data_IF_054947063536
#
_entry.id   IF_054947063536
#
_cell.length_a   1.000
_cell.length_b   1.000
_cell.length_c   1.000
_cell.angle_alpha   90.00
_cell.angle_beta   90.00
_cell.angle_gamma   90.00
#
_symmetry.space_group_name_H-M   'P 1'
#
loop_
_entity.id
_entity.type
_entity.pdbx_description
1 polymer ?
#
# COMPACT_ATOMS: atom_id res chain seq x y z
N UNK A 1 1.39 -21.65 8.58
CA UNK A 1 1.44 -21.92 7.15
C UNK A 1 2.10 -20.88 6.49
N UNK A 2 2.95 -21.41 5.58
CA UNK A 2 3.77 -20.37 4.88
C UNK A 2 3.01 -19.44 3.64
N UNK A 3 2.99 -17.71 4.01
CA UNK A 3 2.39 -17.63 2.89
C UNK A 3 2.60 -17.02 1.38
N UNK A 4 4.07 -17.84 1.53
CA UNK A 4 4.47 -18.29 0.33
C UNK A 4 3.33 -19.22 -1.19
N UNK A 5 2.82 -20.15 -0.71
CA UNK A 5 2.79 -20.74 -1.90
C UNK A 5 1.43 -20.24 -2.73
N UNK A 6 1.20 -19.16 -2.95
CA UNK A 6 0.16 -18.48 -3.68
C UNK A 6 0.77 -16.94 -3.66
N UNK A 7 1.83 -17.02 -4.01
CA UNK A 7 2.82 -15.40 -4.35
C UNK A 7 4.18 -16.24 -5.71
N UNK A 8 3.51 -15.75 -6.79
CA UNK A 8 4.40 -16.00 -7.71
C UNK A 8 5.06 -14.85 -8.61
N UNK A 9 5.48 -14.76 -9.69
CA UNK A 9 5.69 -13.28 -10.65
C UNK A 9 4.71 -12.76 -10.48
N UNK A 10 5.22 -11.46 -10.79
CA UNK A 10 3.78 -10.40 -10.35
C UNK A 10 3.01 -10.56 -11.96
N UNK A 11 1.80 -9.56 -12.52
CA UNK A 11 1.69 -10.07 -13.45
C UNK A 11 0.26 -9.17 -13.68
N UNK A 12 -0.34 -8.65 -14.40
CA UNK A 12 -1.02 -6.94 -15.25
C UNK A 12 -2.86 -7.70 -14.10
N UNK A 13 -3.14 -8.59 -14.36
CA UNK A 13 -4.25 -9.22 -13.99
C UNK A 13 -4.31 -9.48 -12.21
N UNK A 14 -3.38 -8.97 -11.39
CA UNK A 14 -3.35 -8.94 -10.01
C UNK A 14 -3.57 -7.38 -9.72
N UNK A 15 -3.61 -6.78 -10.92
CA UNK A 15 -3.97 -5.22 -10.57
C UNK A 15 -5.14 -4.58 -10.50
N UNK A 16 -5.66 -5.30 -11.96
CA UNK A 16 -6.68 -5.49 -12.41
C UNK A 16 -8.37 -4.80 -11.19
N UNK A 17 -8.25 -3.77 -11.65
CA UNK A 17 -10.13 -3.13 -10.43
C UNK A 17 -11.44 -3.97 -11.21
N UNK A 18 -12.22 -4.02 -10.09
CA UNK A 18 -13.62 -5.22 -10.14
C UNK A 18 -14.98 -4.20 -10.98
N UNK A 19 -15.33 -4.80 -11.82
CA UNK A 19 -16.12 -4.34 -12.47
C UNK A 19 -17.35 -3.96 -11.45
N UNK A 20 -17.74 -2.63 -11.44
CA UNK A 20 -18.70 -2.41 -10.82
C UNK A 20 -20.11 -3.53 -11.21
N UNK A 21 -21.32 -3.62 -10.46
CA UNK A 21 -22.32 -4.27 -10.91
C UNK A 21 -22.80 -3.50 -11.79
N UNK A 22 -22.77 -3.12 -13.08
CA UNK A 22 -24.28 -2.11 -13.70
C UNK A 22 -23.83 -0.90 -13.88
N UNK A 23 -22.99 -0.13 -13.31
CA UNK A 23 -22.76 1.25 -13.30
C UNK A 23 -21.92 1.67 -14.08
N UNK A 24 -21.89 2.41 -15.15
CA UNK A 24 -20.64 2.77 -16.31
C UNK A 24 -19.76 3.87 -15.75
N UNK A 25 -19.29 3.76 -14.23
CA UNK A 25 -18.38 4.67 -13.63
C UNK A 25 -16.66 4.40 -14.26
N UNK A 26 -15.66 5.51 -14.36
CA UNK A 26 -14.82 5.42 -14.90
C UNK A 26 -14.06 4.62 -13.72
N UNK A 27 -13.39 3.44 -13.99
CA UNK A 27 -12.56 2.96 -13.11
C UNK A 27 -11.37 4.35 -12.09
N UNK A 28 -11.38 4.15 -10.89
CA UNK A 28 -10.35 5.31 -9.69
C UNK A 28 -9.03 4.86 -11.00
N UNK A 29 -8.48 5.47 -11.16
CA UNK A 29 -7.15 5.59 -11.63
C UNK A 29 -5.93 6.08 -10.21
N UNK A 30 -6.61 5.63 -8.95
CA UNK A 30 -5.71 5.86 -7.53
C UNK A 30 -5.80 4.42 -6.81
N UNK A 31 -4.58 4.33 -6.30
CA UNK A 31 -4.24 3.19 -5.28
C UNK A 31 -3.40 3.56 -4.33
N UNK A 32 -3.83 3.56 -3.11
CA UNK A 32 -3.23 3.80 -1.80
C UNK A 32 -2.55 2.44 -1.37
N UNK A 33 -1.22 3.20 -1.31
CA UNK A 33 -0.36 1.99 -0.50
C UNK A 33 0.43 1.28 0.90
N UNK A 34 -0.34 0.35 1.18
CA UNK A 34 0.17 0.21 3.10
C UNK A 34 2.46 0.38 2.90
N UNK A 35 2.39 0.25 4.51
CA UNK A 35 3.85 0.18 5.25
C UNK A 35 4.61 -0.64 3.94
N UNK A 36 3.29 -2.18 3.97
CA UNK A 36 4.84 -2.68 3.61
C UNK A 36 4.58 -2.91 2.34
N UNK A 37 4.30 -2.77 1.30
CA UNK A 37 4.33 -2.41 -0.11
C UNK A 37 5.63 -1.20 -0.48
N UNK A 38 5.20 -0.41 0.39
CA UNK A 38 6.37 0.49 0.32
C UNK A 38 8.00 0.52 0.75
N UNK A 39 7.97 -0.44 1.71
CA UNK A 39 9.14 -0.79 1.94
C UNK A 39 9.84 -1.87 0.67
N UNK A 40 8.93 -2.53 -0.24
CA UNK A 40 9.24 -3.32 -1.33
C UNK A 40 9.44 -2.52 -2.38
N UNK A 41 9.21 -1.20 -2.49
CA UNK A 41 9.31 -0.42 -3.63
C UNK A 41 10.62 0.54 -3.30
N UNK A 42 11.09 0.62 -2.24
CA UNK A 42 12.23 1.15 -1.96
C UNK A 42 13.46 0.56 -1.55
N UNK A 43 13.31 -0.83 -1.07
CA UNK A 43 14.02 -1.61 -0.74
C UNK A 43 15.15 -1.72 -2.26
N UNK A 44 16.71 -1.50 -1.32
CA UNK A 44 17.95 -1.73 -2.40
C UNK A 44 19.14 -2.96 -2.14
N UNK A 45 18.89 -2.97 -1.13
CA UNK A 45 19.72 -4.59 -0.96
C UNK A 45 18.95 -5.51 -1.15
N UNK A 46 18.95 -5.98 -2.67
CA UNK A 46 17.78 -7.12 -3.07
C UNK A 46 19.17 -8.34 -2.86
N UNK A 47 20.23 -8.41 -2.68
CA UNK A 47 20.87 -10.07 -2.73
C UNK A 47 20.98 -10.38 -1.66
N UNK A 48 20.21 -10.51 -0.77
CA UNK A 48 20.13 -11.21 0.35
C UNK A 48 18.60 -11.17 1.20
N UNK A 49 17.70 -10.71 0.34
CA UNK A 49 16.45 -11.34 0.40
C UNK A 49 15.95 -12.65 0.29
N UNK A 50 14.99 -12.83 1.26
CA UNK A 50 14.46 -14.15 1.20
C UNK A 50 13.21 -14.51 -0.50
N UNK A 51 13.02 -15.67 -0.32
CA UNK A 51 12.26 -15.95 -1.63
C UNK A 51 10.67 -14.86 -1.64
N UNK A 52 10.24 -14.75 -0.34
CA UNK A 52 9.45 -14.48 0.02
C UNK A 52 9.18 -12.78 0.31
N UNK A 53 10.19 -11.98 -0.26
CA UNK A 53 10.57 -10.37 0.36
C UNK A 53 10.92 -9.93 -0.74
N UNK A 54 11.84 -11.34 -1.98
CA UNK A 54 12.16 -11.11 -3.43
C UNK A 54 10.71 -11.00 -4.42
N UNK A 55 9.79 -11.75 -3.69
CA UNK A 55 8.42 -11.51 -4.43
C UNK A 55 7.57 -10.16 -4.11
N UNK A 56 7.68 -9.77 -2.82
CA UNK A 56 6.88 -9.02 -2.56
C UNK A 56 7.59 -7.63 -3.07
N UNK A 57 9.09 -7.60 -2.65
CA UNK A 57 9.38 -6.65 -3.85
C UNK A 57 9.10 -6.39 -5.43
N UNK A 58 9.37 -7.71 -5.97
CA UNK A 58 8.89 -7.65 -7.41
C UNK A 58 7.42 -7.30 -7.81
N UNK A 59 6.68 -7.09 -7.02
CA UNK A 59 5.01 -7.20 -7.16
C UNK A 59 5.07 -5.40 -6.67
N UNK A 60 5.84 -4.86 -5.90
CA UNK A 60 5.94 -3.33 -5.38
C UNK A 60 6.91 -2.78 -6.88
N UNK A 61 7.82 -3.09 -6.92
CA UNK A 61 8.30 -2.47 -8.42
C UNK A 61 7.19 -2.53 -9.57
N UNK A 62 6.29 -3.57 -9.51
CA UNK A 62 6.05 -3.36 -11.04
C UNK A 62 4.72 -2.66 -10.82
N UNK A 63 4.10 -2.69 -9.70
CA UNK A 63 3.00 -1.72 -9.76
C UNK A 63 3.50 -0.65 -9.94
N UNK A 64 4.34 -0.39 -9.42
CA UNK A 64 5.16 1.37 -9.68
C UNK A 64 5.56 1.56 -11.44
N UNK A 65 6.29 0.72 -12.07
CA UNK A 65 6.47 0.28 -13.37
C UNK A 65 4.94 0.55 -14.34
N UNK A 66 3.97 0.09 -13.96
CA UNK A 66 2.53 0.07 -14.49
C UNK A 66 1.82 1.56 -14.04
N UNK A 67 2.08 2.38 -13.38
CA UNK A 67 1.48 3.38 -12.70
C UNK A 67 2.96 4.54 -13.97
N UNK A 68 4.02 4.01 -13.81
CA UNK A 68 4.94 5.16 -14.35
C UNK A 68 4.31 4.78 -15.86
N UNK A 69 4.09 3.61 -16.70
CA UNK A 69 4.66 3.40 -17.80
C UNK A 69 3.26 2.98 -18.65
N UNK A 70 2.21 3.59 -18.46
CA UNK A 70 0.52 3.40 -18.74
C UNK A 70 0.28 2.09 -18.55
N UNK A 71 0.30 0.99 -18.30
CA UNK A 71 0.50 -0.32 -18.08
C UNK A 71 -1.09 -0.36 -17.31
N UNK A 72 -0.78 -0.01 -16.42
CA UNK A 72 -2.06 -0.54 -15.32
C UNK A 72 -3.27 0.43 -15.45
N UNK A 73 -4.23 0.07 -14.66
CA UNK A 73 -5.27 0.89 -13.88
C UNK A 73 -5.14 2.26 -13.90
N UNK A 74 -4.43 2.28 -12.99
CA UNK A 74 -3.78 3.31 -11.60
C UNK A 74 -2.69 4.10 -12.25
N UNK A 75 -2.62 5.42 -12.28
CA UNK A 75 -1.70 6.40 -12.44
C UNK A 75 -1.07 7.36 -11.21
N UNK A 76 -1.76 7.40 -10.26
CA UNK A 76 -1.33 7.82 -9.10
C UNK A 76 -1.41 6.70 -7.68
N UNK A 77 0.09 6.73 -7.11
CA UNK A 77 -0.01 6.36 -6.09
C UNK A 77 0.10 7.22 -4.81
N UNK A 78 -1.09 7.28 -3.94
CA UNK A 78 -1.38 7.36 -2.39
C UNK A 78 -0.69 7.01 -0.58
N UNK A 79 -0.54 7.86 -0.71
CA UNK A 79 0.11 7.43 0.91
C UNK A 79 0.15 8.14 2.05
N UNK A 80 -0.02 8.17 3.04
CA UNK A 80 -0.29 8.58 4.34
C UNK A 80 0.98 9.08 5.20
N UNK A 81 1.06 10.52 5.31
CA UNK A 81 2.88 10.79 6.26
C UNK A 81 2.85 9.71 7.47
N UNK A 82 1.88 9.17 7.84
CA UNK A 82 1.95 8.16 9.18
C UNK A 82 3.06 6.77 8.50
N UNK A 83 1.97 6.80 7.67
CA UNK A 83 3.19 4.84 6.84
C UNK A 83 3.78 4.98 6.01
N UNK A 84 4.51 6.32 5.76
CA UNK A 84 5.34 6.95 5.33
C UNK A 84 6.38 7.00 6.15
N UNK A 85 6.29 7.27 7.48
CA UNK A 85 7.29 7.51 8.27
C UNK A 85 7.64 6.14 8.78
N UNK A 86 6.82 4.95 9.44
CA UNK A 86 7.23 4.26 9.58
C UNK A 86 7.72 2.88 8.79
N UNK A 87 7.65 3.38 7.44
CA UNK A 87 8.88 2.72 6.79
C UNK A 87 9.88 2.87 6.21
N UNK A 88 10.02 3.88 6.46
CA UNK A 88 11.48 4.60 6.32
C UNK A 88 11.90 4.00 7.50
N UNK A 89 11.79 4.49 9.08
CA UNK A 89 11.80 4.24 10.10
C UNK A 89 12.33 2.34 9.97
N UNK A 90 11.87 1.62 9.63
CA UNK A 90 11.29 0.02 9.28
C UNK A 90 12.49 -0.35 8.70
N UNK A 91 13.03 0.57 7.11
CA UNK A 91 14.05 0.31 6.28
C UNK A 91 15.33 0.46 7.17
N UNK A 92 15.43 1.44 7.85
CA UNK A 92 16.68 2.28 8.66
C UNK A 92 16.93 1.65 9.75
N UNK A 93 16.14 1.35 10.58
CA UNK A 93 16.59 0.10 11.53
C UNK A 93 17.37 -1.20 11.35
N UNK A 94 18.58 -1.56 12.30
CA UNK A 94 19.14 -2.63 12.90
C UNK A 94 19.60 -3.70 11.56
N UNK A 95 20.71 -3.07 10.84
CA UNK A 95 21.13 -4.24 9.83
C UNK A 95 20.72 -3.59 8.66
N UNK A 96 19.47 -3.17 8.76
CA UNK A 96 18.47 -2.60 7.76
C UNK A 96 18.98 -1.97 6.73
N UNK A 97 18.19 -1.76 5.68
CA UNK A 97 18.29 -1.15 4.12
C UNK A 97 18.60 0.61 4.57
N UNK A 98 19.46 1.11 4.69
CA UNK A 98 19.29 2.55 5.11
C UNK A 98 19.82 3.54 3.67
N UNK A 99 19.95 2.18 2.50
CA UNK A 99 20.32 3.38 1.39
C UNK A 99 18.75 3.43 0.59
N UNK A 100 17.97 2.01 1.11
CA UNK A 100 16.41 2.16 0.83
C UNK A 100 15.74 3.18 1.64
N UNK A 101 16.10 3.69 3.02
CA UNK A 101 15.45 4.55 3.41
C UNK A 101 15.75 6.09 3.17
N UNK A 102 17.08 6.20 2.79
CA UNK A 102 17.33 7.65 2.06
C UNK A 102 16.93 7.52 1.02
N UNK A 103 16.72 6.76 0.04
CA UNK A 103 15.72 6.74 -1.20
C UNK A 103 15.04 7.02 -1.03
N UNK A 104 13.93 6.77 -0.19
CA UNK A 104 12.69 6.99 -0.20
C UNK A 104 12.47 8.66 0.02
N UNK A 105 13.00 8.81 0.95
CA UNK A 105 13.21 10.72 1.43
C UNK A 105 13.14 11.15 0.22
N UNK A 106 14.15 10.87 -0.59
CA UNK A 106 14.24 11.72 -2.12
C UNK A 106 13.61 11.44 -3.04
N UNK A 107 13.29 10.19 -3.55
CA UNK A 107 12.17 9.87 -5.02
C UNK A 107 10.46 10.21 -4.00
N UNK A 108 10.36 10.18 -2.86
CA UNK A 108 8.54 10.21 -2.61
C UNK A 108 8.15 11.91 -2.95
N UNK A 109 9.54 12.49 -2.10
CA UNK A 109 9.46 13.91 -2.55
C UNK A 109 9.25 14.47 -3.58
N UNK A 110 9.97 13.52 -4.50
CA UNK A 110 10.12 14.79 -5.96
C UNK A 110 9.94 14.07 -7.25
N UNK A 111 8.51 12.53 -7.01
CA UNK A 111 8.49 11.87 -8.05
C UNK A 111 6.55 12.49 -7.92
N UNK A 112 6.36 12.88 -9.01
CA UNK A 112 4.74 13.07 -10.15
C UNK A 112 3.79 11.72 -9.55
N UNK A 113 4.49 10.86 -8.93
CA UNK A 113 3.43 9.77 -8.68
C UNK A 113 2.73 9.40 -7.69
N UNK A 114 3.66 10.08 -6.71
CA UNK A 114 3.15 9.86 -5.21
C UNK A 114 2.32 11.04 -4.76
N UNK A 115 0.79 10.87 -4.23
CA UNK A 115 0.49 11.99 -3.44
C UNK A 115 0.45 11.68 -2.19
N UNK A 116 1.09 12.64 -1.24
CA UNK A 116 1.53 12.17 0.23
C UNK A 116 0.33 13.04 1.02
N UNK A 117 -0.45 12.06 2.14
CA UNK A 117 -1.85 12.51 2.46
C UNK A 117 -1.31 12.57 4.25
N UNK A 118 -1.74 13.53 4.89
CA UNK A 118 -1.84 13.79 6.15
C UNK A 118 -3.21 13.40 6.91
N UNK A 119 -3.06 13.05 7.92
CA UNK A 119 -4.17 12.96 9.06
C UNK A 119 -4.53 14.29 9.62
N UNK A 120 -5.16 15.12 9.14
CA UNK A 120 -6.18 16.75 9.53
C UNK A 120 -6.53 16.26 11.32
N UNK A 121 -6.71 17.12 12.08
CA UNK A 121 -6.94 16.86 13.70
C UNK A 121 -8.60 16.62 13.21
N UNK A 122 -9.17 17.33 12.45
CA UNK A 122 -10.86 17.01 12.14
C UNK A 122 -10.89 15.02 11.75
N UNK A 123 -9.67 14.62 10.98
CA UNK A 123 -9.92 13.29 10.37
C UNK A 123 -9.34 12.31 11.72
N UNK A 124 -8.87 12.74 12.34
CA UNK A 124 -8.08 12.07 13.63
C UNK A 124 -9.46 11.61 14.61
N UNK A 125 -10.55 12.50 14.45
CA UNK A 125 -11.50 11.99 15.58
C UNK A 125 -12.08 10.88 14.67
N UNK A 126 -12.61 10.91 13.47
CA UNK A 126 -12.62 9.76 12.36
C UNK A 126 -11.72 8.21 12.54
N UNK A 127 -11.01 8.68 12.60
CA UNK A 127 -9.50 7.50 12.78
C UNK A 127 -9.64 6.72 14.26
N UNK A 128 -10.09 7.43 15.11
CA UNK A 128 -10.13 7.08 16.77
C UNK A 128 -11.25 6.28 17.19
N UNK A 129 -12.05 6.65 16.29
CA UNK A 129 -13.46 6.32 16.68
C UNK A 129 -13.09 4.15 15.66
N UNK A 130 -12.86 4.24 14.83
CA UNK A 130 -12.40 3.30 13.85
C UNK A 130 -11.58 2.37 14.39
N UNK A 131 -10.02 3.21 14.70
CA UNK A 131 -9.38 1.81 15.51
C UNK A 131 -9.57 1.66 16.79
N UNK A 132 -10.74 1.79 17.82
CA UNK A 132 -11.48 1.43 18.64
C UNK A 132 -13.24 0.72 18.47
N UNK A 133 -12.74 0.67 17.21
CA UNK A 133 -14.41 -0.04 16.94
C UNK A 133 -13.93 -1.50 16.42
N UNK A 134 -12.22 -1.50 15.85
CA UNK A 134 -11.54 -2.32 15.46
C UNK A 134 -10.46 -2.56 16.04
N UNK A 135 -10.31 -2.28 17.24
CA UNK A 135 -9.23 -2.18 18.46
C UNK A 135 -9.24 -3.78 18.74
N UNK A 136 -10.37 -4.84 19.16
CA UNK A 136 -10.28 -5.85 19.55
C UNK A 136 -9.59 -7.01 18.44
N UNK A 137 -9.16 -6.26 17.14
CA UNK A 137 -9.04 -7.16 16.12
C UNK A 137 -7.24 -6.87 15.96
N UNK A 138 -6.61 -6.39 16.69
CA UNK A 138 -5.02 -5.24 16.87
C UNK A 138 -4.98 -5.06 15.69
N UNK A 139 -5.62 -3.93 14.89
CA UNK A 139 -5.19 -3.20 13.49
C UNK A 139 -4.28 -2.01 14.51
N UNK A 140 -3.43 -1.68 13.70
CA UNK A 140 -2.82 -0.25 14.27
C UNK A 140 -3.30 0.94 13.73
N UNK A 141 -3.07 2.11 14.11
CA UNK A 141 -3.35 3.42 14.65
C UNK A 141 -3.09 4.05 13.30
N UNK A 142 -1.75 3.63 12.85
CA UNK A 142 -2.06 3.74 11.15
C UNK A 142 -2.42 3.33 10.06
N UNK A 143 -2.90 2.18 10.08
CA UNK A 143 -3.51 1.16 9.37
C UNK A 143 -4.88 2.24 9.12
N UNK A 144 -5.52 2.29 10.62
CA UNK A 144 -6.76 3.15 10.80
C UNK A 144 -6.90 4.59 9.84
N UNK A 145 -5.75 5.39 10.71
CA UNK A 145 -5.87 6.37 9.24
C UNK A 145 -5.22 6.42 7.98
N UNK A 146 -4.76 5.29 7.28
CA UNK A 146 -4.98 4.90 6.07
C UNK A 146 -5.71 4.52 5.39
N UNK A 147 -6.89 3.93 5.95
CA UNK A 147 -8.16 3.30 5.44
C UNK A 147 -8.81 4.23 5.61
N UNK A 148 -9.05 5.56 6.31
CA UNK A 148 -9.84 6.35 6.59
C UNK A 148 -9.77 7.76 5.75
N UNK A 149 -8.74 7.72 5.40
CA UNK A 149 -8.36 8.52 4.43
C UNK A 149 -8.66 8.05 2.91
N UNK A 150 -8.40 6.93 3.15
CA UNK A 150 -8.58 6.58 1.48
C UNK A 150 -10.56 6.14 1.62
N UNK A 151 -10.76 6.10 2.36
CA UNK A 151 -12.61 6.63 2.51
C UNK A 151 -13.02 7.77 2.24
N UNK A 152 -12.12 8.65 2.78
CA UNK A 152 -12.61 10.22 2.30
C UNK A 152 -12.16 10.47 1.17
N UNK A 153 -11.67 10.30 0.66
CA UNK A 153 -11.16 10.06 -0.86
C UNK A 153 -11.84 9.25 -2.04
N UNK A 154 -12.91 9.06 -1.35
CA UNK A 154 -13.02 7.55 -2.17
C UNK A 154 -12.25 6.78 -3.49
N UNK A 155 -11.57 6.22 -2.57
CA UNK A 155 -10.41 5.62 -3.37
C UNK A 155 -10.15 4.40 -2.34
N UNK A 156 -11.44 3.47 -2.92
CA UNK A 156 -11.17 1.82 -2.72
C UNK A 156 -9.89 0.86 -2.77
N UNK A 157 -8.95 1.32 -3.05
CA UNK A 157 -7.92 0.57 -3.52
C UNK A 157 -7.10 0.42 -2.82
N UNK A 158 -6.21 -0.21 -2.40
CA UNK A 158 -5.26 -0.58 -0.83
C UNK A 158 -4.13 -1.78 -1.59
N UNK A 159 -3.08 -1.35 -2.01
CA UNK A 159 -1.83 -1.97 -2.31
C UNK A 159 -0.97 -2.10 -1.19
N UNK A 160 -1.22 -3.57 -0.34
CA UNK A 160 -0.70 -4.08 0.82
C UNK A 160 -0.63 -5.18 1.41
N UNK A 161 0.41 -6.16 2.27
CA UNK A 161 0.28 -7.39 2.44
C UNK A 161 -0.10 -7.63 3.83
N UNK A 162 -0.42 -6.41 4.21
CA UNK A 162 -1.21 -6.63 5.76
C UNK A 162 -2.50 -6.79 5.35
N UNK A 163 -3.01 -8.42 6.63
CA UNK A 163 -4.30 -8.90 5.97
C UNK A 163 -5.27 -8.22 7.36
N UNK A 164 -5.37 -7.14 8.29
CA UNK A 164 -5.63 -6.67 8.87
C UNK A 164 -6.61 -5.74 7.80
N UNK A 165 -6.54 -5.39 6.61
CA UNK A 165 -7.29 -4.61 6.17
C UNK A 165 -8.50 -5.13 5.46
N UNK A 166 -8.40 -6.84 5.56
CA UNK A 166 -9.60 -7.47 5.34
C UNK A 166 -11.07 -7.12 5.86
N UNK A 167 -10.68 -6.12 7.12
CA UNK A 167 -11.73 -6.36 8.02
C UNK A 167 -12.46 -5.09 7.88
N UNK A 168 -12.23 -4.48 6.37
CA UNK A 168 -12.90 -3.25 5.98
C UNK A 168 -13.81 -4.25 4.68
N UNK A 169 -13.80 -5.68 4.23
CA UNK A 169 -14.33 -6.01 3.46
C UNK A 169 -15.10 -5.48 2.59
N UNK A 170 -15.82 -5.76 1.67
CA UNK A 170 -16.56 -4.83 0.27
C UNK A 170 -16.40 -3.44 0.29
N UNK A 171 -15.89 -2.36 0.87
CA UNK A 171 -15.35 -1.22 0.76
C UNK A 171 -13.98 -0.98 0.75
N UNK A 172 -13.21 -1.98 0.64
CA UNK A 172 -11.74 -1.30 0.23
C UNK A 172 -11.58 -2.89 -0.76
N UNK A 173 -10.90 -2.85 -2.05
CA UNK A 173 -10.18 -3.62 -2.79
C UNK A 173 -8.86 -3.95 -2.57
N UNK A 174 -8.37 -4.90 -2.36
CA UNK A 174 -7.00 -5.27 -1.64
C UNK A 174 -5.85 -5.74 -2.82
N UNK A 175 -4.91 -5.34 -2.74
CA UNK A 175 -3.82 -5.83 -3.94
C UNK A 175 -2.74 -5.86 -3.64
N UNK A 176 -1.99 -7.43 -3.66
CA UNK A 176 -2.32 -8.08 -5.27
C UNK A 176 -3.17 -9.01 -4.85
N UNK A 177 -4.40 -9.05 -5.74
CA UNK A 177 -5.96 -9.82 -5.72
C UNK A 177 -5.53 -10.98 -5.29
N UNK A 178 -4.82 -12.26 -5.96
CA UNK A 178 -4.34 -13.43 -5.18
C UNK A 178 -3.86 -13.48 -4.04
N UNK A 179 -3.50 -12.64 -3.01
CA UNK A 179 -3.20 -12.93 -1.50
C UNK A 179 -4.08 -12.80 -0.07
N UNK A 180 -5.50 -12.75 -0.76
CA UNK A 180 -6.47 -12.50 0.03
C UNK A 180 -7.91 -13.30 -0.21
#
# INVERSE_FOLDING_TARGET
MSEISELRDPHLGDFIQPSKNGSIGIPSTDIFVGKRFLEGIFHTDTEYLDEETTIKHKYAHFLLECVVGDGSPFATIHTTRETLNIAITSLGHGNGDRSGADNYLEKVCESEVFEIHHCSSAEYDLVVNDFLEYQPREISIQEAILANIARLLDIPHIATWDSDFTRYNDEISLYPRNYW
#
